data_IF_877269510560
#
_entry.id   IF_877269510560
#
_cell.length_a   1.000
_cell.length_b   1.000
_cell.length_c   1.000
_cell.angle_alpha   90.00
_cell.angle_beta   90.00
_cell.angle_gamma   90.00
#
_symmetry.space_group_name_H-M   'P 1'
#
loop_
_entity.id
_entity.type
_entity.pdbx_description
1 polymer ?
#
# COMPACT_ATOMS: atom_id res chain seq x y z
N UNK A 1 -25.29 -7.30 -2.90
CA UNK A 1 -24.64 -5.72 -4.12
C UNK A 1 -23.48 -5.20 -2.93
N UNK A 2 -22.87 -3.85 -4.04
CA UNK A 2 -21.74 -3.36 -2.78
C UNK A 2 -21.92 -2.40 -3.44
N UNK A 3 -22.15 -1.84 -2.19
CA UNK A 3 -22.21 -0.18 -2.16
C UNK A 3 -20.84 0.67 -2.25
N UNK A 4 -20.50 1.16 -3.23
CA UNK A 4 -19.33 1.55 -3.64
C UNK A 4 -18.73 2.81 -3.52
N UNK A 5 -17.99 3.52 -2.63
CA UNK A 5 -18.10 5.23 -1.94
C UNK A 5 -16.60 5.53 -1.86
N UNK A 6 -16.72 6.57 -3.12
CA UNK A 6 -15.25 7.64 -2.77
C UNK A 6 -15.89 8.96 -2.94
N UNK A 7 -14.77 8.94 -1.91
CA UNK A 7 -14.71 10.93 -1.47
C UNK A 7 -13.25 11.36 -1.31
N UNK A 8 -13.23 13.12 -1.54
CA UNK A 8 -11.76 13.29 -1.54
C UNK A 8 -12.03 14.13 -0.23
N UNK A 9 -10.51 14.59 0.10
CA UNK A 9 -10.13 15.53 1.14
C UNK A 9 -8.84 16.35 0.43
N UNK A 10 -8.79 17.33 1.26
CA UNK A 10 -7.32 18.41 0.73
C UNK A 10 -6.29 18.15 1.69
N UNK A 11 -6.90 18.29 3.25
CA UNK A 11 -6.10 17.67 4.25
C UNK A 11 -5.72 16.62 4.64
N UNK A 12 -4.47 16.24 4.88
CA UNK A 12 -3.97 14.62 5.08
C UNK A 12 -4.25 14.50 6.75
N UNK A 13 -4.31 14.96 7.36
CA UNK A 13 -4.54 14.91 9.19
C UNK A 13 -5.92 15.02 8.87
N UNK A 14 -7.06 15.15 8.31
CA UNK A 14 -8.13 14.85 8.67
C UNK A 14 -8.33 13.34 7.95
N UNK A 15 -7.84 13.55 6.36
CA UNK A 15 -8.20 12.14 5.65
C UNK A 15 -7.45 10.88 6.72
N UNK A 16 -6.55 10.99 7.11
CA UNK A 16 -5.67 9.89 7.78
C UNK A 16 -6.46 9.57 9.17
N UNK A 17 -7.31 10.76 10.27
CA UNK A 17 -8.10 10.95 11.14
C UNK A 17 -9.31 9.61 10.72
N UNK A 18 -10.00 10.01 9.76
CA UNK A 18 -11.34 9.89 9.26
C UNK A 18 -10.75 8.32 9.10
N UNK A 19 -9.61 7.48 8.40
CA UNK A 19 -9.19 6.16 7.83
C UNK A 19 -9.57 5.68 9.20
N UNK A 20 -8.46 5.94 10.01
CA UNK A 20 -8.23 5.50 11.61
C UNK A 20 -9.30 5.58 12.47
N UNK A 21 -10.32 6.25 12.18
CA UNK A 21 -11.62 6.41 13.14
C UNK A 21 -12.68 5.03 12.45
N UNK A 22 -12.47 5.37 10.99
CA UNK A 22 -13.60 3.93 10.16
C UNK A 22 -12.75 2.40 10.63
N UNK A 23 -11.17 2.00 10.68
CA UNK A 23 -10.81 0.96 11.13
C UNK A 23 -10.96 0.72 12.04
N UNK A 24 -11.41 1.68 13.51
CA UNK A 24 -11.38 1.19 14.84
C UNK A 24 -12.51 0.81 15.07
N UNK A 25 -13.92 1.21 14.54
CA UNK A 25 -15.26 1.28 14.63
C UNK A 25 -15.32 -0.16 14.20
N UNK A 26 -16.56 -0.61 15.58
CA UNK A 26 -16.95 -1.94 14.91
C UNK A 26 -17.69 -2.34 13.87
N UNK A 27 -18.68 -1.43 13.43
CA UNK A 27 -19.68 -1.14 12.82
C UNK A 27 -19.44 0.02 12.12
N UNK A 28 -18.57 -0.81 11.19
CA UNK A 28 -17.81 0.23 9.80
C UNK A 28 -18.54 -0.20 8.29
N UNK A 29 -17.61 0.28 7.50
CA UNK A 29 -17.29 -0.14 5.84
C UNK A 29 -16.78 -1.84 6.19
N UNK A 30 -16.90 -2.59 5.26
CA UNK A 30 -16.43 -3.81 5.01
C UNK A 30 -15.06 -3.78 4.32
N UNK A 31 -15.07 -2.32 3.85
CA UNK A 31 -14.12 -2.28 2.69
C UNK A 31 -13.41 -0.97 3.01
N UNK A 32 -12.11 -0.58 3.28
CA UNK A 32 -11.05 0.58 3.15
C UNK A 32 -9.55 0.36 3.07
N UNK A 33 -9.70 1.83 1.67
CA UNK A 33 -8.26 1.86 1.32
C UNK A 33 -8.28 3.32 0.68
N UNK A 34 -7.54 3.99 0.35
CA UNK A 34 -7.27 5.22 -0.31
C UNK A 34 -6.29 5.30 -1.06
N UNK A 35 -6.08 6.47 -1.82
CA UNK A 35 -5.25 7.09 -2.84
C UNK A 35 -4.45 8.52 -2.52
N UNK A 36 -3.07 8.70 -2.52
CA UNK A 36 -2.80 10.35 -3.02
C UNK A 36 -2.47 10.37 -4.73
N UNK A 37 -3.43 11.57 -4.87
CA UNK A 37 -3.49 12.04 -6.13
C UNK A 37 -2.59 13.38 -5.81
N UNK A 38 -2.25 12.92 -6.39
CA UNK A 38 -0.75 15.11 -7.62
C UNK A 38 -1.34 15.15 -8.38
N UNK A 39 -1.61 16.44 -8.90
CA UNK A 39 -1.75 16.97 -9.80
C UNK A 39 -0.94 17.07 -10.82
N UNK A 40 -1.08 17.86 -12.21
CA UNK A 40 0.33 18.65 -12.57
C UNK A 40 0.89 20.05 -12.17
N UNK A 41 -0.02 20.97 -11.15
CA UNK A 41 -0.06 21.41 -10.55
C UNK A 41 1.03 21.56 -9.23
N UNK A 42 1.01 20.39 -9.16
CA UNK A 42 1.60 20.01 -7.43
C UNK A 42 0.48 19.72 -6.84
N UNK A 43 -0.46 19.95 -6.81
CA UNK A 43 -1.65 19.70 -6.10
C UNK A 43 -2.13 18.39 -5.51
N UNK A 44 -2.03 18.27 -4.12
CA UNK A 44 -2.14 16.85 -3.66
C UNK A 44 -3.52 17.00 -2.85
N UNK A 45 -4.17 15.77 -3.77
CA UNK A 45 -5.60 15.16 -2.86
C UNK A 45 -5.82 13.88 -2.48
N UNK A 46 -6.39 13.48 -1.57
CA UNK A 46 -6.31 12.39 -0.95
C UNK A 46 -7.80 11.57 -1.03
N UNK A 47 -8.09 10.53 -1.78
CA UNK A 47 -9.46 9.91 -1.87
C UNK A 47 -9.39 8.90 -1.00
N UNK A 48 -10.53 9.02 -0.19
CA UNK A 48 -10.84 7.64 0.53
C UNK A 48 -11.86 6.82 0.04
N UNK A 49 -11.87 5.23 -0.13
CA UNK A 49 -12.30 4.47 -0.98
C UNK A 49 -13.00 3.24 0.24
N UNK A 50 -14.42 3.74 -0.27
CA UNK A 50 -14.91 2.79 0.69
C UNK A 50 -15.77 1.61 0.39
N UNK A 51 -16.34 0.90 1.21
CA UNK A 51 -17.81 -0.01 0.65
C UNK A 51 -18.34 -0.76 1.78
N UNK A 52 -19.62 -0.59 1.93
CA UNK A 52 -20.74 -1.27 2.39
C UNK A 52 -21.03 -2.68 1.46
N UNK A 53 -21.36 -3.69 2.07
CA UNK A 53 -22.00 -5.32 1.91
C UNK A 53 -23.13 -4.64 1.95
N UNK A 54 -23.92 -5.38 0.92
CA UNK A 54 -25.50 -5.28 1.06
C UNK A 54 -26.07 -6.82 0.77
N UNK A 55 -26.33 -7.77 1.70
CA UNK A 55 -27.00 -9.45 1.69
C UNK A 55 -28.67 -9.03 1.36
N UNK A 56 -28.85 -10.52 0.78
CA UNK A 56 -29.94 -10.34 0.38
C UNK A 56 -31.04 -10.50 1.02
N UNK A 57 -31.11 -10.86 2.65
CA UNK A 57 -31.85 -10.37 3.54
C UNK A 57 -32.17 -9.14 4.07
N UNK A 58 -31.62 -8.62 3.67
CA UNK A 58 -31.07 -6.83 4.33
C UNK A 58 -32.09 -6.02 3.71
N UNK A 59 -32.74 -4.76 4.40
CA UNK A 59 -33.51 -3.91 3.65
C UNK A 59 -32.31 -2.84 3.38
N UNK A 60 -32.66 -2.46 2.44
CA UNK A 60 -31.30 -1.80 1.58
C UNK A 60 -31.69 0.00 1.93
N UNK A 61 -33.22 0.28 2.61
CA UNK A 61 -32.87 1.31 3.02
C UNK A 61 -32.82 2.02 4.55
N UNK A 62 -32.81 0.62 5.02
CA UNK A 62 -32.14 0.98 6.63
C UNK A 62 -30.57 0.86 6.46
N UNK A 63 -30.07 -0.02 4.77
CA UNK A 63 -28.57 0.15 5.13
C UNK A 63 -28.23 1.54 4.55
N UNK A 64 -28.78 2.39 3.55
CA UNK A 64 -28.58 3.47 3.55
C UNK A 64 -28.56 4.41 3.86
N UNK A 65 -29.31 4.62 4.95
CA UNK A 65 -29.67 5.74 6.74
C UNK A 65 -28.44 4.95 7.15
N UNK A 66 -27.94 3.83 7.44
CA UNK A 66 -26.88 3.88 8.06
C UNK A 66 -25.18 4.40 7.02
N UNK A 67 -25.59 4.09 6.11
CA UNK A 67 -24.22 4.70 5.17
C UNK A 67 -24.22 6.57 5.62
N UNK A 68 -25.13 7.17 5.21
CA UNK A 68 -25.58 8.36 5.70
C UNK A 68 -24.99 8.59 7.08
N UNK A 69 -25.56 7.98 7.93
CA UNK A 69 -25.14 8.27 9.33
C UNK A 69 -23.45 7.81 9.45
N UNK A 70 -22.84 7.11 8.99
CA UNK A 70 -21.41 7.33 9.06
C UNK A 70 -20.64 7.64 8.31
N UNK A 71 -21.27 8.39 7.18
CA UNK A 71 -20.70 9.50 6.04
C UNK A 71 -20.34 11.01 6.89
N UNK A 72 -22.31 10.90 7.22
CA UNK A 72 -21.77 12.39 7.91
C UNK A 72 -21.18 12.55 9.26
N UNK A 73 -20.61 11.54 9.69
CA UNK A 73 -19.23 11.48 11.05
C UNK A 73 -17.69 12.04 9.97
N UNK A 74 -17.68 11.85 8.70
CA UNK A 74 -16.70 11.74 8.14
C UNK A 74 -16.20 13.84 7.46
N UNK A 75 -15.18 14.23 7.59
CA UNK A 75 -14.52 15.52 6.99
C UNK A 75 -14.40 15.56 5.53
N UNK A 76 -15.08 14.84 4.73
CA UNK A 76 -14.52 15.16 3.26
C UNK A 76 -15.09 16.06 3.02
N UNK A 77 -14.83 16.10 1.34
CA UNK A 77 -15.56 17.90 0.28
C UNK A 77 -16.81 16.84 0.00
N UNK A 78 -18.18 17.54 1.11
CA UNK A 78 -19.14 16.95 0.49
C UNK A 78 -19.47 16.93 -1.18
N UNK A 79 -19.26 17.90 -2.04
CA UNK A 79 -19.30 17.93 -3.60
C UNK A 79 -18.45 16.85 -4.39
N UNK A 80 -17.29 16.17 -3.19
CA UNK A 80 -17.20 14.93 -4.05
C UNK A 80 -17.63 13.21 -3.91
N UNK A 81 -18.41 13.58 -3.25
CA UNK A 81 -19.18 12.13 -2.94
C UNK A 81 -19.94 11.39 -4.20
N UNK A 82 -18.82 10.77 -4.82
CA UNK A 82 -19.33 9.21 -5.71
C UNK A 82 -19.86 7.71 -5.42
N UNK A 83 -20.91 7.59 -5.16
CA UNK A 83 -21.35 6.27 -4.72
C UNK A 83 -21.90 5.46 -5.93
N UNK A 84 -21.61 4.64 -6.16
CA UNK A 84 -21.94 3.34 -7.23
C UNK A 84 -22.30 2.14 -6.64
N UNK A 85 -23.41 1.23 -7.17
CA UNK A 85 -23.57 0.24 -6.98
C UNK A 85 -22.86 -1.28 -7.60
N UNK A 86 -22.76 -2.05 -7.40
CA UNK A 86 -21.88 -3.18 -8.11
C UNK A 86 -22.32 -4.54 -7.72
N UNK A 87 -22.43 -5.70 -8.61
CA UNK A 87 -21.75 -7.02 -7.56
C UNK A 87 -20.87 -6.94 -6.70
N UNK A 88 -21.12 -8.15 -6.00
CA UNK A 88 -20.22 -8.28 -4.98
C UNK A 88 -18.75 -9.13 -5.85
N UNK A 89 -18.92 -9.56 -6.63
CA UNK A 89 -17.71 -10.26 -7.91
C UNK A 89 -17.39 -9.02 -8.13
N UNK A 90 -18.27 -8.25 -8.91
CA UNK A 90 -17.69 -7.19 -9.57
C UNK A 90 -16.84 -6.05 -9.12
N UNK A 91 -17.36 -6.00 -7.99
CA UNK A 91 -16.21 -5.54 -6.76
C UNK A 91 -14.67 -6.10 -6.94
N UNK A 92 -15.01 -7.01 -6.28
CA UNK A 92 -13.86 -7.99 -6.32
C UNK A 92 -12.77 -7.80 -7.20
N UNK A 93 -13.24 -8.15 -8.80
CA UNK A 93 -12.43 -8.50 -10.15
C UNK A 93 -12.45 -6.64 -10.40
N UNK A 94 -12.55 -5.84 -10.01
CA UNK A 94 -12.53 -4.61 -10.35
C UNK A 94 -11.06 -4.01 -10.82
N UNK A 95 -10.03 -4.43 -10.33
CA UNK A 95 -9.04 -4.10 -10.92
C UNK A 95 -8.26 -5.01 -12.02
N UNK A 96 -9.02 -5.97 -12.83
CA UNK A 96 -8.99 -6.76 -13.87
C UNK A 96 -9.84 -6.33 -15.46
N UNK A 97 -10.49 -5.23 -15.07
CA UNK A 97 -11.04 -4.13 -15.75
C UNK A 97 -9.80 -3.02 -16.11
N UNK A 98 -9.25 -2.90 -15.56
CA UNK A 98 -8.26 -1.98 -15.84
C UNK A 98 -6.79 -2.71 -16.16
N UNK A 99 -6.76 -3.99 -15.92
CA UNK A 99 -5.50 -4.55 -16.58
C UNK A 99 -6.10 -5.02 -18.31
N UNK A 100 -7.44 -5.32 -18.25
CA UNK A 100 -7.67 -5.33 -20.04
C UNK A 100 -7.19 -4.36 -21.01
N UNK A 101 -7.58 -3.18 -20.31
CA UNK A 101 -7.40 -1.53 -20.66
C UNK A 101 -6.00 -1.45 -20.60
N UNK A 102 -4.96 -1.81 -20.26
CA UNK A 102 -3.60 -1.90 -19.96
C UNK A 102 -2.98 -2.12 -20.88
N UNK A 103 -3.31 -3.66 -21.00
CA UNK A 103 -3.03 -4.85 -22.39
C UNK A 103 -3.77 -4.49 -23.74
N UNK A 104 -4.97 -3.69 -23.47
CA UNK A 104 -5.01 -3.33 -25.40
C UNK A 104 -4.22 -2.15 -25.93
N UNK A 105 -3.85 -1.29 -24.62
CA UNK A 105 -2.86 -0.16 -24.76
C UNK A 105 -0.97 -0.77 -24.85
N UNK A 106 -0.51 -2.01 -24.34
CA UNK A 106 0.56 -2.43 -24.32
C UNK A 106 1.03 -1.97 -23.33
N UNK A 107 0.30 -1.35 -22.23
CA UNK A 107 1.07 -0.84 -21.44
C UNK A 107 0.84 -1.81 -19.63
N UNK A 108 0.67 -2.98 -20.31
CA UNK A 108 0.43 -3.95 -19.35
C UNK A 108 1.90 -4.61 -19.08
N UNK A 109 2.11 -5.24 -19.59
CA UNK A 109 3.98 -5.82 -19.88
C UNK A 109 5.05 -5.14 -20.47
N UNK A 110 4.91 -4.15 -19.48
CA UNK A 110 6.13 -3.18 -19.05
C UNK A 110 6.53 -3.07 -17.59
N UNK A 111 8.17 -2.25 -17.64
CA UNK A 111 8.49 -2.74 -16.53
C UNK A 111 7.83 -2.10 -15.15
N UNK A 112 7.57 -2.77 -14.20
CA UNK A 112 6.62 -2.26 -12.90
C UNK A 112 7.90 -2.01 -11.73
N UNK A 113 8.54 -1.00 -11.38
CA UNK A 113 9.46 -0.55 -10.31
C UNK A 113 8.29 -0.16 -8.99
N UNK A 114 7.97 -1.22 -8.35
CA UNK A 114 6.84 -0.64 -7.59
C UNK A 114 7.72 -0.65 -5.94
N UNK A 115 7.35 0.36 -5.29
CA UNK A 115 7.93 0.28 -3.63
C UNK A 115 6.48 0.46 -3.10
N UNK A 116 6.13 -0.85 -1.95
CA UNK A 116 5.63 -0.98 -0.62
C UNK A 116 5.80 -0.67 0.65
N UNK A 117 5.43 -0.07 1.22
CA UNK A 117 6.03 0.37 2.56
C UNK A 117 4.90 0.04 3.79
N UNK A 118 5.21 -0.44 4.80
CA UNK A 118 4.54 -0.14 5.66
C UNK A 118 5.15 0.59 7.00
N UNK A 119 4.54 1.56 7.46
CA UNK A 119 4.61 2.98 7.93
C UNK A 119 3.73 2.87 8.80
N UNK A 120 4.65 3.10 10.08
CA UNK A 120 4.26 3.20 11.30
C UNK A 120 3.11 4.12 11.56
N UNK A 121 1.77 4.48 12.22
CA UNK A 121 1.07 5.53 13.04
C UNK A 121 1.73 6.90 12.97
N UNK A 122 2.23 6.97 13.92
CA UNK A 122 3.38 8.24 14.27
C UNK A 122 4.74 8.77 13.75
N UNK A 123 4.95 7.93 12.22
CA UNK A 123 5.65 8.17 11.48
C UNK A 123 4.88 8.93 10.36
N UNK A 124 3.43 8.86 9.65
CA UNK A 124 3.01 9.17 8.54
C UNK A 124 2.69 10.15 8.20
N UNK A 125 2.74 11.39 9.05
CA UNK A 125 2.40 12.49 8.90
C UNK A 125 3.70 12.91 8.21
N UNK A 126 4.75 12.75 9.06
CA UNK A 126 6.13 13.26 8.72
C UNK A 126 6.78 12.44 7.11
N UNK A 127 6.42 11.20 7.33
CA UNK A 127 6.49 10.56 5.75
C UNK A 127 5.91 11.62 4.76
N UNK A 128 4.42 11.68 5.35
CA UNK A 128 3.45 12.19 3.62
C UNK A 128 4.20 13.56 3.35
N UNK A 129 4.49 14.64 4.21
CA UNK A 129 5.18 16.51 4.43
C UNK A 129 6.03 15.80 3.96
N UNK A 130 7.26 15.01 3.44
CA UNK A 130 8.23 14.85 2.68
C UNK A 130 8.26 14.45 1.63
N UNK A 131 7.57 13.27 1.64
CA UNK A 131 7.07 12.40 0.77
C UNK A 131 5.97 13.13 -0.77
N UNK A 132 4.98 13.25 -0.62
CA UNK A 132 4.26 13.93 -1.41
C UNK A 132 4.33 15.50 -1.05
N UNK A 133 4.94 16.33 -0.13
CA UNK A 133 5.25 17.42 -0.69
C UNK A 133 6.60 18.19 -1.12
N UNK A 134 7.39 16.85 -1.62
CA UNK A 134 8.65 17.33 -2.28
C UNK A 134 9.37 15.80 -2.99
N UNK A 135 9.38 14.65 -2.84
CA UNK A 135 9.96 13.74 -3.25
C UNK A 135 8.81 13.70 -5.01
N UNK A 136 7.75 13.07 -4.38
CA UNK A 136 7.22 12.52 -5.77
C UNK A 136 5.96 14.14 -5.94
N UNK A 137 6.14 14.60 -7.34
CA UNK A 137 5.89 16.12 -7.81
C UNK A 137 4.56 15.50 -8.41
N UNK A 138 4.30 14.05 -8.86
CA UNK A 138 3.01 14.27 -9.54
C UNK A 138 2.51 12.88 -9.99
N UNK A 139 1.77 11.80 -9.60
CA UNK A 139 0.84 10.72 -9.96
C UNK A 139 0.76 10.01 -11.31
N UNK A 140 1.20 10.06 -12.26
CA UNK A 140 0.52 9.70 -13.53
C UNK A 140 0.57 8.37 -14.17
N UNK A 141 2.05 7.92 -13.35
CA UNK A 141 2.65 6.63 -13.73
C UNK A 141 2.12 5.37 -13.16
N UNK A 142 0.99 5.53 -12.19
CA UNK A 142 -0.02 4.42 -11.54
C UNK A 142 -0.40 5.24 -10.07
N UNK A 143 -0.69 4.15 -8.97
CA UNK A 143 -2.01 4.78 -8.52
C UNK A 143 -0.59 4.82 -7.21
N UNK A 144 -0.71 5.71 -5.91
CA UNK A 144 -0.20 5.62 -4.78
C UNK A 144 -1.22 5.42 -3.73
N UNK A 145 -1.33 3.61 -3.47
CA UNK A 145 -2.26 3.32 -2.16
C UNK A 145 -1.90 4.07 -1.14
N UNK A 146 -2.30 4.23 -0.12
CA UNK A 146 -2.71 4.71 1.56
C UNK A 146 -3.61 4.40 2.40
N UNK A 147 -3.51 3.24 3.11
CA UNK A 147 -4.65 3.06 4.00
C UNK A 147 -3.99 2.30 5.52
N UNK A 148 -4.55 2.76 6.91
CA UNK A 148 -4.40 2.19 7.55
C UNK A 148 -4.55 0.59 7.74
N UNK A 149 -3.42 0.01 8.41
CA UNK A 149 -4.26 -1.48 9.35
C UNK A 149 -4.09 -1.94 10.72
N UNK A 150 -4.96 -2.57 11.37
CA UNK A 150 -4.90 -2.79 12.64
C UNK A 150 -3.86 -4.11 13.00
N UNK A 151 -2.73 -4.18 13.37
CA UNK A 151 -1.66 -4.83 13.48
C UNK A 151 -2.17 -6.47 14.44
N UNK A 152 -3.35 -5.85 15.22
CA UNK A 152 -3.94 -6.98 16.03
C UNK A 152 -4.64 -8.34 15.18
N UNK A 153 -5.04 -8.14 14.13
CA UNK A 153 -5.27 -8.82 13.00
C UNK A 153 -4.44 -9.86 12.45
N UNK A 154 -2.93 -9.50 12.30
CA UNK A 154 -1.77 -10.65 12.58
C UNK A 154 -1.44 -11.26 13.40
N UNK A 155 -1.11 -12.28 12.78
CA UNK A 155 -0.61 -13.43 13.46
C UNK A 155 0.83 -13.48 13.85
N UNK A 156 1.27 -14.23 14.76
CA UNK A 156 2.67 -14.94 14.79
C UNK A 156 3.14 -15.42 13.81
N UNK A 157 3.60 -15.04 12.76
CA UNK A 157 3.97 -15.54 11.16
C UNK A 157 5.51 -15.00 10.99
N UNK A 158 6.32 -15.07 9.75
CA UNK A 158 7.42 -14.47 8.96
C UNK A 158 7.43 -13.19 8.57
N UNK A 159 5.87 -13.10 8.94
CA UNK A 159 5.75 -11.01 8.19
C UNK A 159 6.42 -10.18 9.06
N UNK A 160 7.44 -9.31 8.52
CA UNK A 160 7.64 -8.00 9.32
C UNK A 160 6.57 -7.24 9.18
N UNK A 161 6.12 -6.32 10.41
CA UNK A 161 5.57 -5.41 10.51
C UNK A 161 6.45 -4.16 11.57
N UNK A 162 5.91 -2.90 11.13
CA UNK A 162 6.11 -1.96 12.33
C UNK A 162 5.66 -2.37 13.41
N UNK A 163 6.35 -1.60 14.62
CA UNK A 163 6.20 -2.32 16.05
C UNK A 163 5.43 -0.44 16.70
N UNK A 164 4.33 -1.08 15.82
CA UNK A 164 3.17 -0.36 16.29
C UNK A 164 1.99 -0.95 16.45
N UNK A 165 0.47 -0.50 16.91
CA UNK A 165 -1.04 -1.48 17.03
C UNK A 165 -1.62 -0.75 15.69
N UNK A 166 -1.54 0.17 14.96
CA UNK A 166 -1.63 0.99 13.80
C UNK A 166 -0.46 1.27 12.75
N UNK A 167 -0.89 0.56 11.40
CA UNK A 167 0.53 1.23 10.68
C UNK A 167 -0.09 1.37 9.16
N UNK A 168 0.46 1.69 8.16
CA UNK A 168 0.04 2.06 6.85
C UNK A 168 0.72 1.31 6.09
N UNK A 169 -0.45 0.76 5.26
CA UNK A 169 0.36 0.36 3.47
C UNK A 169 0.59 1.53 2.95
N UNK A 170 1.55 1.53 2.48
CA UNK A 170 2.32 2.89 1.25
C UNK A 170 2.47 1.81 0.05
N UNK A 171 1.94 2.07 -0.84
CA UNK A 171 2.10 1.51 -2.26
C UNK A 171 2.34 2.19 -3.66
N UNK A 172 3.58 2.47 -3.73
CA UNK A 172 3.67 3.34 -5.21
C UNK A 172 3.66 2.44 -6.34
N UNK A 173 2.70 2.12 -7.29
CA UNK A 173 2.55 1.24 -8.19
C UNK A 173 2.85 1.78 -9.29
N UNK A 174 3.70 2.39 -9.96
CA UNK A 174 4.35 2.57 -10.80
C UNK A 174 4.48 1.68 -12.05
N UNK A 175 3.86 2.27 -13.24
CA UNK A 175 4.98 1.30 -14.60
C UNK A 175 5.67 2.43 -15.32
N UNK A 176 6.60 1.64 -15.58
CA UNK A 176 7.79 2.81 -16.43
C UNK A 176 7.46 2.49 -17.73
N UNK A 177 7.13 3.33 -18.29
CA UNK A 177 7.08 3.92 -20.20
C UNK A 177 8.64 3.21 -21.12
N UNK A 178 8.67 2.34 -21.44
CA UNK A 178 9.83 2.21 -22.03
C UNK A 178 10.44 3.05 -23.03
N UNK A 179 9.60 3.74 -23.96
CA UNK A 179 10.29 4.36 -24.96
C UNK A 179 10.40 6.27 -24.02
N UNK A 180 9.74 6.11 -22.97
CA UNK A 180 9.91 7.62 -22.35
C UNK A 180 11.36 7.97 -21.74
N UNK A 181 11.56 9.52 -22.28
CA UNK A 181 12.58 9.92 -22.01
C UNK A 181 12.67 11.30 -20.76
N UNK A 182 10.97 10.92 -19.91
CA UNK A 182 10.57 11.80 -19.16
C UNK A 182 10.94 11.62 -17.87
N UNK A 183 9.95 11.58 -16.78
CA UNK A 183 9.43 11.33 -15.43
C UNK A 183 9.08 9.81 -15.31
N UNK A 184 8.33 9.31 -15.97
CA UNK A 184 8.01 7.85 -16.38
C UNK A 184 9.08 6.80 -16.72
N UNK A 185 10.27 7.54 -17.05
CA UNK A 185 11.25 6.24 -17.60
C UNK A 185 12.02 5.72 -16.32
N UNK A 186 12.09 4.27 -16.41
CA UNK A 186 12.59 3.28 -15.58
C UNK A 186 13.54 4.04 -14.51
N UNK A 187 14.69 4.65 -15.30
CA UNK A 187 15.97 4.88 -14.08
C UNK A 187 15.03 6.55 -12.98
N UNK A 188 14.46 7.02 -13.49
CA UNK A 188 13.84 8.23 -12.70
C UNK A 188 13.20 7.70 -11.70
N UNK A 189 12.68 6.39 -12.16
CA UNK A 189 11.29 6.03 -11.07
C UNK A 189 11.92 5.40 -9.45
N UNK A 190 13.12 4.69 -9.95
CA UNK A 190 14.12 3.35 -9.34
C UNK A 190 14.90 4.91 -8.38
N UNK A 191 15.39 5.73 -9.11
CA UNK A 191 15.91 6.79 -8.44
C UNK A 191 15.13 8.00 -7.21
N UNK A 192 13.70 7.91 -7.89
CA UNK A 192 12.90 8.22 -6.74
C UNK A 192 12.19 7.42 -5.63
N UNK A 193 12.54 6.23 -5.91
CA UNK A 193 12.42 5.10 -4.94
C UNK A 193 13.51 4.94 -4.06
N UNK A 194 14.45 5.28 -4.37
CA UNK A 194 16.14 5.30 -3.52
C UNK A 194 15.85 6.83 -3.15
N UNK A 195 15.62 7.66 -3.04
CA UNK A 195 14.98 8.97 -2.65
C UNK A 195 14.58 9.00 -1.23
N UNK A 196 13.22 7.95 -1.59
CA UNK A 196 11.93 7.56 -0.62
C UNK A 196 12.62 6.65 0.31
N UNK A 197 13.35 6.01 0.17
CA UNK A 197 14.12 4.78 1.35
C UNK A 197 14.99 5.59 2.18
N UNK A 198 15.82 6.50 1.40
CA UNK A 198 17.28 6.81 1.86
C UNK A 198 16.63 8.27 2.69
N UNK A 199 15.69 9.12 2.47
CA UNK A 199 14.72 9.50 3.58
C UNK A 199 13.97 8.62 4.77
N UNK A 200 13.31 7.94 4.34
CA UNK A 200 12.69 6.69 5.58
C UNK A 200 14.43 6.28 6.30
N UNK A 201 15.11 6.16 6.13
CA UNK A 201 16.31 5.45 6.64
C UNK A 201 16.99 6.61 7.70
N UNK A 202 16.94 8.11 7.11
CA UNK A 202 17.86 9.06 7.43
C UNK A 202 16.85 9.92 8.43
N UNK A 203 15.68 9.95 8.27
CA UNK A 203 15.09 10.23 9.19
C UNK A 203 14.34 9.45 10.26
N UNK A 204 14.62 8.01 10.57
CA UNK A 204 14.92 6.86 11.28
C UNK A 204 13.43 6.38 11.30
N UNK A 205 12.44 6.92 10.39
CA UNK A 205 11.01 6.69 10.63
C UNK A 205 10.47 4.77 10.82
N UNK A 206 11.41 4.14 11.15
CA UNK A 206 11.08 2.35 11.31
C UNK A 206 9.83 1.23 10.17
N UNK A 207 10.19 2.38 9.33
CA UNK A 207 9.46 1.90 8.08
C UNK A 207 10.47 0.23 7.61
N UNK A 208 8.96 -0.74 7.33
CA UNK A 208 9.42 -1.95 6.93
C UNK A 208 9.24 -1.80 5.13
N UNK A 209 9.81 -3.14 4.22
CA UNK A 209 8.91 -3.15 3.14
C UNK A 209 8.28 -4.43 3.22
N UNK A 210 6.97 -4.09 2.85
CA UNK A 210 6.42 -5.06 1.77
C UNK A 210 6.84 -5.35 0.92
N UNK A 211 7.06 -6.81 -0.09
CA UNK A 211 7.06 -7.34 -1.04
C UNK A 211 8.83 -7.22 -1.01
N UNK A 212 9.90 -7.19 -0.21
CA UNK A 212 10.67 -6.32 0.28
C UNK A 212 11.99 -6.92 -0.80
N UNK A 213 13.01 -6.80 -1.61
CA UNK A 213 14.00 -6.97 -2.19
C UNK A 213 15.32 -6.79 -2.30
N UNK A 214 15.73 -7.06 -0.69
CA UNK A 214 17.48 -6.83 -0.30
C UNK A 214 18.14 -7.91 -1.46
N UNK A 215 19.81 -7.12 -1.27
CA UNK A 215 20.95 -7.50 -2.32
C UNK A 215 21.63 -8.66 -0.96
N UNK A 216 21.72 -8.01 -0.19
CA UNK A 216 22.77 -9.08 1.30
C UNK A 216 22.13 -9.52 2.48
N UNK A 217 22.49 -10.78 2.82
CA UNK A 217 21.44 -11.06 4.11
C UNK A 217 21.98 -10.19 5.40
N UNK A 218 23.09 -9.76 5.57
CA UNK A 218 22.69 -8.33 6.30
C UNK A 218 21.98 -6.86 6.04
N UNK A 219 21.18 -6.46 5.10
CA UNK A 219 19.80 -6.38 4.99
C UNK A 219 19.11 -6.65 5.31
N UNK A 220 19.01 -8.27 5.13
CA UNK A 220 17.99 -9.17 5.49
C UNK A 220 17.64 -8.77 6.84
N UNK A 221 19.12 -9.50 7.71
CA UNK A 221 19.06 -9.21 9.12
C UNK A 221 18.27 -8.19 9.47
N UNK A 222 18.62 -6.66 9.19
CA UNK A 222 18.20 -5.32 9.17
C UNK A 222 16.70 -5.11 9.43
N UNK A 223 16.06 -6.22 8.02
CA UNK A 223 15.14 -6.03 8.04
C UNK A 223 13.79 -7.32 9.01
N UNK A 224 14.68 -8.19 8.95
CA UNK A 224 13.56 -8.90 9.94
C UNK A 224 14.36 -8.43 11.53
N UNK A 225 15.09 -8.01 12.05
CA UNK A 225 15.58 -7.54 13.16
C UNK A 225 15.57 -8.19 14.28
N UNK A 226 14.76 -8.29 15.49
CA UNK A 226 14.78 -9.39 16.50
C UNK A 226 14.27 -10.92 15.86
N UNK A 227 13.39 -11.15 14.80
CA UNK A 227 12.71 -12.26 14.23
C UNK A 227 14.10 -13.18 13.82
N UNK A 228 15.13 -12.27 13.40
CA UNK A 228 15.67 -12.73 12.28
C UNK A 228 15.92 -14.11 12.84
N UNK A 229 16.19 -14.48 13.80
CA UNK A 229 17.20 -15.71 15.12
C UNK A 229 16.18 -17.17 14.77
N UNK A 230 14.81 -16.68 14.65
CA UNK A 230 13.74 -17.37 14.68
C UNK A 230 13.49 -17.94 13.16
N UNK A 231 13.28 -16.95 12.50
CA UNK A 231 13.53 -17.07 10.71
C UNK A 231 14.84 -17.92 10.20
N UNK A 232 15.58 -17.78 10.59
CA UNK A 232 17.13 -18.41 10.00
C UNK A 232 17.12 -19.64 10.66
N UNK A 233 16.21 -19.89 12.38
CA UNK A 233 15.92 -21.69 12.53
C UNK A 233 15.49 -22.27 11.81
N UNK A 234 14.10 -21.39 11.56
CA UNK A 234 13.30 -22.33 10.22
C UNK A 234 13.77 -22.89 8.96
N UNK A 235 14.78 -22.05 8.72
CA UNK A 235 15.61 -21.99 7.19
C UNK A 235 16.16 -23.08 7.52
N UNK A 236 16.98 -23.33 8.72
CA UNK A 236 17.93 -24.45 8.86
C UNK A 236 16.84 -25.76 9.20
N UNK A 237 16.08 -25.71 9.46
CA UNK A 237 15.10 -26.92 9.90
C UNK A 237 14.52 -27.36 8.76
N UNK A 238 13.70 -26.32 7.59
CA UNK A 238 13.02 -26.77 6.48
C UNK A 238 13.73 -26.48 5.02
N UNK A 239 15.02 -25.85 5.09
CA UNK A 239 15.79 -25.78 3.74
C UNK A 239 16.81 -25.88 4.29
N UNK A 240 17.68 -26.58 5.30
CA UNK A 240 19.05 -26.44 4.81
C UNK A 240 19.78 -25.87 4.16
N UNK A 241 19.79 -26.48 2.96
CA UNK A 241 20.61 -26.42 1.51
C UNK A 241 20.56 -24.87 1.05
N UNK A 242 19.66 -24.08 1.41
CA UNK A 242 18.97 -23.19 0.66
C UNK A 242 18.64 -23.16 -0.73
N UNK A 243 17.92 -24.16 -0.84
CA UNK A 243 17.61 -24.90 -2.18
C UNK A 243 16.43 -23.61 -2.94
N UNK A 244 15.74 -23.95 -1.71
CA UNK A 244 14.10 -23.01 -2.46
C UNK A 244 14.53 -21.22 -2.34
N UNK A 245 13.76 -20.66 -2.94
CA UNK A 245 13.18 -19.27 -3.67
C UNK A 245 14.93 -18.55 -3.54
N UNK A 246 15.45 -19.32 -4.45
CA UNK A 246 17.06 -17.82 -4.45
C UNK A 246 16.50 -16.74 -5.34
N UNK A 247 15.62 -16.11 -6.20
CA UNK A 247 15.21 -14.89 -6.07
C UNK A 247 15.37 -13.97 -5.24
N UNK A 248 14.62 -14.37 -3.63
CA UNK A 248 14.69 -13.72 -2.56
C UNK A 248 15.76 -13.47 -2.00
N UNK A 249 17.23 -14.13 -2.09
CA UNK A 249 18.00 -13.71 -1.60
C UNK A 249 18.82 -12.87 -0.61
N UNK A 250 17.92 -13.85 0.35
CA UNK A 250 18.46 -14.23 1.93
C UNK A 250 18.88 -15.00 2.52
N UNK A 251 19.65 -16.36 2.03
CA UNK A 251 20.62 -17.23 2.08
C UNK A 251 21.16 -17.73 0.85
N UNK A 252 22.17 -17.62 0.81
CA UNK A 252 23.38 -18.66 -0.23
C UNK A 252 23.36 -19.75 -0.79
N UNK A 253 23.37 -20.47 -1.60
CA UNK A 253 22.92 -21.83 -1.33
C UNK A 253 24.46 -22.58 -0.69
N UNK A 254 24.37 -23.68 -0.04
CA UNK A 254 25.79 -24.58 0.26
C UNK A 254 26.87 -24.85 -0.11
N UNK A 255 26.42 -25.19 -1.59
CA UNK A 255 27.26 -25.11 -3.05
C UNK A 255 28.26 -24.04 -3.39
N UNK A 256 27.87 -22.91 -3.29
CA UNK A 256 28.38 -21.80 -3.42
C UNK A 256 29.57 -21.00 -2.28
N UNK A 257 28.31 -21.14 -0.96
CA UNK A 257 29.31 -20.96 0.45
C UNK A 257 30.75 -21.58 0.29
N UNK A 258 30.47 -22.95 0.17
CA UNK A 258 31.95 -23.97 0.10
C UNK A 258 32.81 -23.47 -0.85
N UNK A 259 32.51 -22.65 -1.86
CA UNK A 259 33.30 -22.23 -3.18
C UNK A 259 34.15 -20.69 -2.16
N UNK A 260 33.33 -20.25 -1.62
CA UNK A 260 33.95 -18.93 -1.27
C UNK A 260 35.21 -19.47 0.11
#
# INVERSE_FOLDING_TARGET
MVRWIRVLYTDFTTFTNDQEHLISSVDSFNYLEGFVIINRTGKTLFCLEIAKYIYQEQDTESINQKIDEQLSKLNYIPATLFISEVSYVGFLDRVHVNEMKLREKGLWDVPHPWLNLLIPKRSIHHFAQHVFGNILTYTSNGPVLIYPVNKSKWKKTSMVTPDENVFYLVAFLSSAIPSSTGKDRLQHILEQNKRILSFCRKARLSVKQYLPHYNTEEEWKHHFGSQWETFSRKKSTYDPLAILAPGQRIFTRASERAQQ
#
